data_IF_214351814475
#
_entry.id   IF_214351814475
#
_cell.length_a   1.000
_cell.length_b   1.000
_cell.length_c   1.000
_cell.angle_alpha   90.00
_cell.angle_beta   90.00
_cell.angle_gamma   90.00
#
_symmetry.space_group_name_H-M   'P 1'
#
loop_
_entity.id
_entity.type
_entity.pdbx_description
1 polymer ?
#
# COMPACT_ATOMS: atom_id res chain seq x y z
N UNK A 1 -17.22 -1.24 -8.63
CA UNK A 1 -16.23 -0.64 -8.85
C UNK A 1 -15.20 -0.98 -7.25
N UNK A 2 -15.63 -0.14 -6.30
CA UNK A 2 -15.10 -0.45 -5.10
C UNK A 2 -15.13 -1.86 -4.25
N UNK A 3 -16.32 -2.72 -4.74
CA UNK A 3 -16.05 -4.28 -4.09
C UNK A 3 -14.74 -4.68 -4.80
N UNK A 4 -14.38 -4.69 -5.64
CA UNK A 4 -13.56 -5.38 -6.54
C UNK A 4 -12.24 -5.41 -6.41
N UNK A 5 -12.11 -3.95 -6.29
CA UNK A 5 -10.80 -3.23 -5.50
C UNK A 5 -10.68 -3.84 -3.75
N UNK A 6 -11.81 -4.06 -3.43
CA UNK A 6 -11.71 -4.09 -1.33
C UNK A 6 -11.36 -5.61 -1.61
N UNK A 7 -11.76 -6.49 -2.48
CA UNK A 7 -11.74 -7.89 -2.48
C UNK A 7 -10.42 -7.93 -3.20
N UNK A 8 -9.57 -7.65 -4.13
CA UNK A 8 -8.17 -7.58 -4.73
C UNK A 8 -7.17 -6.97 -3.17
N UNK A 9 -7.58 -5.86 -2.59
CA UNK A 9 -7.23 -5.98 -0.88
C UNK A 9 -7.06 -7.11 -0.27
N UNK A 10 -7.99 -7.90 0.08
CA UNK A 10 -8.27 -8.79 0.62
C UNK A 10 -7.41 -10.13 0.44
N UNK A 11 -7.30 -10.41 -1.07
CA UNK A 11 -6.47 -11.25 -1.55
C UNK A 11 -4.98 -11.07 -1.28
N UNK A 12 -4.49 -10.19 -1.52
CA UNK A 12 -3.20 -9.06 -1.66
C UNK A 12 -2.78 -9.41 0.21
N UNK A 13 -3.88 -9.08 1.19
CA UNK A 13 -3.84 -9.42 2.58
C UNK A 13 -3.26 -10.78 2.69
N UNK A 14 -3.84 -11.76 1.89
CA UNK A 14 -3.80 -13.13 1.99
C UNK A 14 -2.27 -13.58 1.94
N UNK A 15 -2.13 -12.89 0.36
CA UNK A 15 -0.68 -13.20 -0.27
C UNK A 15 0.54 -12.96 0.84
N UNK A 16 0.47 -11.43 1.40
CA UNK A 16 0.93 -11.03 2.47
C UNK A 16 1.20 -11.84 3.79
N UNK A 17 -0.08 -12.50 4.00
CA UNK A 17 0.56 -13.58 5.07
C UNK A 17 0.87 -14.67 5.06
N UNK A 18 1.01 -15.02 3.43
CA UNK A 18 1.63 -16.01 3.08
C UNK A 18 3.00 -15.78 2.68
N UNK A 19 3.83 -14.91 2.68
CA UNK A 19 4.63 -14.27 2.53
C UNK A 19 5.45 -13.96 1.24
N UNK A 20 4.51 -14.05 0.12
CA UNK A 20 3.96 -13.95 -1.28
C UNK A 20 4.29 -12.60 -1.84
N UNK A 21 5.13 -11.52 -1.03
CA UNK A 21 5.38 -10.48 -1.24
C UNK A 21 5.06 -10.07 -2.83
N UNK A 22 5.77 -10.60 -3.45
CA UNK A 22 5.31 -10.29 -5.07
C UNK A 22 4.32 -10.35 -6.02
N UNK A 23 3.35 -11.28 -5.46
CA UNK A 23 1.46 -11.44 -5.77
C UNK A 23 0.87 -10.71 -4.91
N UNK A 24 1.30 -10.24 -3.52
CA UNK A 24 0.84 -9.43 -2.61
C UNK A 24 0.69 -8.20 -3.52
N UNK A 25 1.86 -7.30 -3.94
CA UNK A 25 2.51 -6.37 -4.63
C UNK A 25 1.03 -5.70 -6.05
N UNK A 26 1.23 -7.24 -6.91
CA UNK A 26 0.35 -7.29 -7.74
C UNK A 26 -0.67 -7.26 -7.29
N UNK A 27 -1.32 -7.59 -6.70
CA UNK A 27 -2.84 -7.48 -5.84
C UNK A 27 -3.33 -6.15 -5.64
N UNK A 28 -2.27 -5.56 -4.95
CA UNK A 28 -2.13 -4.00 -4.20
C UNK A 28 -2.44 -2.85 -5.53
N UNK A 29 -1.48 -3.35 -6.50
CA UNK A 29 -1.36 -2.38 -7.71
C UNK A 29 -2.68 -2.75 -8.44
N UNK A 30 -3.44 -3.83 -8.65
CA UNK A 30 -4.26 -3.92 -9.20
C UNK A 30 -5.72 -3.01 -8.43
N UNK A 31 -6.18 -3.13 -7.42
CA UNK A 31 -6.65 -2.67 -6.19
C UNK A 31 -6.46 -1.10 -6.48
N UNK A 32 -5.40 -0.58 -6.68
CA UNK A 32 -5.10 0.65 -6.64
C UNK A 32 -5.51 1.46 -8.16
N UNK A 33 -5.33 0.55 -9.07
CA UNK A 33 -5.73 0.82 -10.51
C UNK A 33 -7.06 1.12 -10.74
N UNK A 34 -8.16 0.45 -9.92
CA UNK A 34 -9.34 0.11 -9.77
C UNK A 34 -9.95 1.48 -8.71
N UNK A 35 -9.32 1.52 -7.90
CA UNK A 35 -9.73 2.97 -6.77
C UNK A 35 -8.56 3.43 -6.42
N UNK A 36 -7.95 4.12 -7.01
CA UNK A 36 -6.65 5.35 -6.70
C UNK A 36 -6.72 6.42 -5.40
N UNK A 37 -7.92 6.14 -4.92
CA UNK A 37 -8.58 6.92 -4.02
C UNK A 37 -8.36 6.45 -2.57
N UNK A 38 -7.53 5.42 -2.70
CA UNK A 38 -8.38 4.66 -1.06
C UNK A 38 -6.50 4.66 -0.54
N UNK A 39 -6.60 5.63 0.25
CA UNK A 39 -5.21 5.34 1.33
C UNK A 39 -4.94 3.99 2.11
N UNK A 40 -5.32 3.15 2.00
CA UNK A 40 -5.64 1.72 2.75
C UNK A 40 -4.89 1.16 1.97
N UNK A 41 -4.94 1.30 0.56
CA UNK A 41 -3.77 0.28 -0.64
C UNK A 41 -2.73 0.96 -0.84
N UNK A 42 -2.10 2.19 -0.82
CA UNK A 42 -0.72 2.59 -0.88
C UNK A 42 -0.38 2.30 1.00
N UNK A 43 -1.20 2.30 1.60
CA UNK A 43 -0.35 1.41 3.20
C UNK A 43 -0.01 0.18 3.10
N UNK A 44 -0.97 -0.50 2.49
CA UNK A 44 -0.69 -2.43 2.38
C UNK A 44 0.57 -2.42 1.17
N UNK A 45 0.45 -2.02 0.32
CA UNK A 45 1.51 -2.18 -1.02
C UNK A 45 2.87 -1.74 -0.16
N UNK A 46 2.80 -0.58 0.81
CA UNK A 46 4.25 0.15 1.33
C UNK A 46 4.85 -1.10 2.13
N UNK A 47 3.52 -1.51 3.47
CA UNK A 47 4.23 -2.55 4.56
C UNK A 47 5.02 -3.64 3.22
N UNK A 48 4.55 -4.15 2.34
CA UNK A 48 4.52 -4.87 1.46
C UNK A 48 5.80 -4.85 0.73
N UNK A 49 6.38 -3.78 0.29
CA UNK A 49 7.57 -3.08 -0.09
C UNK A 49 8.57 -3.10 1.19
N UNK A 50 8.54 -2.81 2.22
CA UNK A 50 9.20 -2.97 2.88
C UNK A 50 9.57 -4.22 3.69
N UNK A 51 9.07 -5.53 3.26
CA UNK A 51 9.21 -6.35 3.55
C UNK A 51 9.86 -7.16 2.55
N UNK A 52 9.62 -6.01 1.19
CA UNK A 52 11.22 -6.80 0.24
C UNK A 52 11.85 -6.11 0.52
N UNK A 53 12.46 -5.16 1.30
CA UNK A 53 13.40 -4.10 1.33
C UNK A 53 13.69 -3.20 0.71
N UNK A 54 12.43 -2.46 0.20
CA UNK A 54 12.32 -1.20 -0.79
C UNK A 54 11.90 -0.21 -0.15
N UNK A 55 12.86 0.25 0.69
CA UNK A 55 12.23 1.23 1.21
C UNK A 55 12.52 2.97 0.25
N UNK A 56 12.34 2.96 -0.19
CA UNK A 56 12.39 4.31 -1.81
C UNK A 56 11.00 3.94 -2.03
N UNK A 57 10.68 2.68 -2.24
CA UNK A 57 9.19 2.68 -2.82
C UNK A 57 8.12 2.53 -1.86
N UNK A 58 8.62 1.84 -0.82
CA UNK A 58 7.18 2.59 0.52
C UNK A 58 7.26 3.41 0.78
N UNK A 59 8.22 4.33 0.87
CA UNK A 59 8.21 5.44 1.28
C UNK A 59 7.56 6.53 0.24
N UNK A 60 7.34 6.36 -0.95
CA UNK A 60 6.78 7.25 -1.58
C UNK A 60 5.08 5.97 -1.82
N UNK A 61 4.49 5.55 -1.69
CA UNK A 61 3.57 4.69 -1.21
C UNK A 61 3.03 5.63 -0.24
N UNK A 62 3.45 5.29 1.15
CA UNK A 62 3.18 6.12 2.33
C UNK A 62 3.14 7.62 2.15
N UNK A 63 3.38 7.93 1.09
CA UNK A 63 3.50 9.70 0.67
C UNK A 63 2.00 9.86 0.53
N UNK A 64 1.62 9.11 -0.54
CA UNK A 64 1.10 8.91 -1.09
C UNK A 64 -0.99 8.82 -0.22
N UNK A 65 -0.56 7.74 0.51
CA UNK A 65 -1.88 7.39 1.14
C UNK A 65 -2.03 8.68 2.32
N UNK A 66 -0.95 9.38 2.63
CA UNK A 66 -0.87 10.49 3.29
C UNK A 66 -1.92 11.70 2.56
N UNK A 67 -1.11 11.56 1.25
CA UNK A 67 -1.85 12.86 0.42
C UNK A 67 -3.60 12.37 -0.01
N UNK A 68 -3.64 11.49 0.38
CA UNK A 68 -5.00 11.37 -0.10
C UNK A 68 -6.08 11.04 0.65
N UNK A 69 -5.09 10.53 2.39
CA UNK A 69 -6.07 10.59 3.33
C UNK A 69 -5.40 11.63 4.73
N UNK A 70 -4.99 12.40 4.85
CA UNK A 70 -4.27 13.28 5.35
C UNK A 70 -4.68 12.54 6.76
N UNK A 71 -5.74 12.20 7.31
CA UNK A 71 -5.85 11.92 8.41
C UNK A 71 -5.87 10.29 9.01
N UNK A 72 -5.34 9.38 7.61
CA UNK A 72 -4.45 8.17 8.18
C UNK A 72 -3.75 8.08 8.84
N UNK A 73 -3.54 7.50 10.26
CA UNK A 73 -2.67 7.54 10.80
C UNK A 73 -1.37 7.47 10.44
N UNK A 74 -0.43 8.50 10.57
CA UNK A 74 0.92 8.80 10.30
C UNK A 74 1.79 7.57 10.53
N UNK A 75 1.89 6.56 9.50
CA UNK A 75 3.20 6.27 9.16
C UNK A 75 4.40 7.22 9.65
N UNK A 76 5.37 6.76 10.45
CA UNK A 76 6.61 7.78 10.87
C UNK A 76 7.07 8.16 9.79
N UNK A 77 7.22 9.08 8.64
CA UNK A 77 7.70 9.41 7.72
C UNK A 77 8.52 10.41 8.14
N UNK A 78 9.89 9.45 8.33
CA UNK A 78 11.44 10.12 8.93
C UNK A 78 11.66 11.12 8.23
N UNK A 79 11.84 12.68 8.72
CA UNK A 79 11.60 13.73 8.59
C UNK A 79 12.40 14.12 7.20
N UNK A 80 11.81 14.08 6.49
CA UNK A 80 12.53 14.91 4.65
C UNK A 80 13.21 16.23 5.75
N UNK A 81 14.36 15.80 5.70
CA UNK A 81 15.44 16.78 6.11
C UNK A 81 15.23 18.09 4.71
N UNK A 82 14.94 19.06 4.72
CA UNK A 82 14.80 20.38 3.64
C UNK A 82 16.18 21.05 3.30
#
# INVERSE_FOLDING_TARGET
MAILAEQKKVEGNQQYVAKNYKDALSLYTQAIEMCPTCAAYYSNRAATYMMLFQFDKALEDARQSVNIDPKFPKVPLFPVMS
#
